data_IF_529026434347
#
_entry.id   IF_529026434347
#
_cell.length_a   1.000
_cell.length_b   1.000
_cell.length_c   1.000
_cell.angle_alpha   90.00
_cell.angle_beta   90.00
_cell.angle_gamma   90.00
#
_symmetry.space_group_name_H-M   'P 1'
#
loop_
_entity.id
_entity.type
_entity.pdbx_description
1 polymer ?
#
# COMPACT_ATOMS: atom_id res chain seq x y z
N UNK A 1 14.88 -7.00 2.08
CA UNK A 1 15.00 -5.86 1.14
C UNK A 1 13.02 -5.68 1.07
N UNK A 2 12.37 -4.44 0.66
CA UNK A 2 10.69 -4.44 0.74
C UNK A 2 10.74 -3.16 1.44
N UNK A 3 9.42 -2.72 1.25
CA UNK A 3 8.66 -1.19 1.71
C UNK A 3 9.81 -0.98 3.25
N UNK A 4 10.30 0.27 2.48
CA UNK A 4 11.15 1.08 3.61
C UNK A 4 10.42 1.31 4.49
N UNK A 5 10.80 2.01 5.62
CA UNK A 5 10.05 3.29 6.40
C UNK A 5 9.31 4.51 5.28
N UNK A 6 10.08 5.04 4.40
CA UNK A 6 9.66 5.84 3.41
C UNK A 6 8.14 5.24 3.11
N UNK A 7 8.45 4.33 3.08
CA UNK A 7 6.87 4.12 2.02
C UNK A 7 5.82 4.12 2.71
N UNK A 8 5.38 3.63 4.55
CA UNK A 8 5.03 4.28 5.05
C UNK A 8 5.00 5.52 5.64
N UNK A 9 6.02 6.36 5.67
CA UNK A 9 5.64 8.15 5.34
C UNK A 9 4.99 8.46 4.25
N UNK A 10 5.04 7.97 2.85
CA UNK A 10 4.02 8.11 1.66
C UNK A 10 2.78 7.76 2.55
N UNK A 11 2.43 6.51 2.51
CA UNK A 11 1.14 6.19 2.36
C UNK A 11 0.67 6.73 3.62
N UNK A 12 1.42 7.08 4.47
CA UNK A 12 0.39 8.17 5.68
C UNK A 12 0.06 9.70 5.12
N UNK A 13 1.03 10.25 4.36
CA UNK A 13 0.83 11.63 3.94
C UNK A 13 -0.18 11.44 2.43
N UNK A 14 -0.14 10.50 1.68
CA UNK A 14 -1.15 10.91 1.20
C UNK A 14 -3.05 10.31 0.90
N UNK A 15 -2.74 9.49 2.33
CA UNK A 15 -4.31 8.94 3.39
C UNK A 15 -4.74 10.65 3.77
N UNK A 16 -3.58 11.23 4.16
CA UNK A 16 -4.03 12.52 4.92
C UNK A 16 -4.83 13.30 3.59
N UNK A 17 -3.97 14.00 2.64
CA UNK A 17 -4.76 14.83 1.37
C UNK A 17 -5.75 14.14 1.66
N UNK A 18 -5.98 12.92 0.96
CA UNK A 18 -7.21 12.27 0.74
C UNK A 18 -8.07 12.42 1.49
N UNK A 19 -8.33 11.99 2.86
CA UNK A 19 -9.12 11.71 3.78
C UNK A 19 -9.58 13.60 4.28
N UNK A 20 -8.79 14.70 4.08
CA UNK A 20 -9.34 15.98 3.84
C UNK A 20 -9.94 16.58 2.58
N UNK A 21 -9.65 16.05 1.40
CA UNK A 21 -9.98 16.33 0.08
C UNK A 21 -11.80 15.88 0.65
N UNK A 22 -12.12 14.75 1.15
CA UNK A 22 -13.40 14.07 1.18
C UNK A 22 -13.83 15.31 2.51
N UNK A 23 -13.41 15.94 2.97
CA UNK A 23 -14.12 16.63 4.49
C UNK A 23 -14.05 15.79 5.91
N UNK A 24 -13.17 14.81 5.75
CA UNK A 24 -12.72 14.39 6.82
C UNK A 24 -11.73 14.51 7.81
N UNK A 25 -12.01 14.71 9.00
CA UNK A 25 -10.47 14.88 9.72
C UNK A 25 -9.30 14.23 10.64
N UNK A 26 -10.11 12.54 10.10
CA UNK A 26 -8.94 11.97 10.19
C UNK A 26 -8.97 10.72 8.97
N UNK A 27 -7.84 9.69 9.22
CA UNK A 27 -7.98 8.65 8.15
C UNK A 27 -8.32 7.54 8.26
N UNK A 28 -8.69 7.20 7.41
CA UNK A 28 -9.26 5.83 7.79
C UNK A 28 -8.28 4.61 7.13
N UNK A 29 -9.02 3.68 7.45
CA UNK A 29 -7.87 2.36 6.35
C UNK A 29 -8.38 2.68 4.97
N UNK A 30 -9.46 3.06 4.65
CA UNK A 30 -9.77 2.85 2.68
C UNK A 30 -8.79 3.77 2.71
N UNK A 31 -8.54 4.82 3.12
CA UNK A 31 -7.73 6.45 2.53
C UNK A 31 -6.11 5.28 2.27
N UNK A 32 -5.54 4.69 3.20
CA UNK A 32 -4.29 4.06 3.31
C UNK A 32 -4.26 2.94 1.97
N UNK A 33 -5.32 2.32 1.94
CA UNK A 33 -5.82 0.85 0.89
C UNK A 33 -5.83 1.58 -0.71
N UNK A 34 -6.16 2.95 -0.78
CA UNK A 34 -6.25 3.61 -1.86
C UNK A 34 -4.74 4.01 -2.44
N UNK A 35 -4.14 4.44 -1.76
CA UNK A 35 -2.89 4.57 -2.01
C UNK A 35 -1.14 3.33 -2.06
N UNK A 36 -2.31 2.49 -1.82
CA UNK A 36 -0.89 1.32 -1.16
C UNK A 36 -0.48 0.91 -2.86
N UNK A 37 -1.16 0.73 -3.95
CA UNK A 37 -0.28 0.29 -5.27
C UNK A 37 0.66 1.62 -5.77
N UNK A 38 0.46 2.94 -5.50
CA UNK A 38 0.82 4.07 -5.99
C UNK A 38 1.93 4.11 -5.15
N UNK A 39 1.94 3.53 -3.95
CA UNK A 39 3.25 3.48 -3.25
C UNK A 39 3.94 2.79 -3.33
N UNK A 40 3.28 1.56 -2.99
CA UNK A 40 4.29 0.30 -2.62
C UNK A 40 4.94 -0.57 -3.84
N UNK A 41 4.02 -0.47 -4.76
CA UNK A 41 4.52 -1.35 -6.11
C UNK A 41 5.61 -1.56 -7.26
N UNK A 42 6.62 -0.10 -6.92
CA UNK A 42 7.91 -0.06 -7.19
C UNK A 42 8.80 0.43 -5.52
N UNK A 43 8.62 -0.02 -4.64
CA UNK A 43 9.33 -0.41 -3.21
C UNK A 43 9.26 -1.83 -2.46
N UNK A 44 9.16 -2.48 -3.34
CA UNK A 44 8.74 -4.25 -2.91
C UNK A 44 9.64 -4.66 -4.43
N UNK A 45 10.35 -5.74 -3.84
CA UNK A 45 11.34 -6.58 -4.86
C UNK A 45 11.03 -8.32 -4.59
N UNK A 46 10.59 -8.74 -5.58
CA UNK A 46 10.27 -9.83 -5.55
C UNK A 46 11.47 -10.64 -5.17
N UNK A 47 11.13 -12.16 -4.38
CA UNK A 47 12.30 -12.76 -4.60
C UNK A 47 12.97 -14.25 -5.56
N UNK A 48 13.70 -14.81 -6.40
CA UNK A 48 13.82 -15.18 -7.35
C UNK A 48 12.62 -16.10 -7.79
N UNK A 49 11.95 -17.08 -6.87
CA UNK A 49 10.51 -17.80 -7.17
C UNK A 49 9.56 -17.03 -8.13
N UNK A 50 9.35 -15.46 -7.08
CA UNK A 50 8.67 -14.74 -7.67
C UNK A 50 9.03 -13.80 -9.18
N UNK A 51 9.91 -13.74 -8.99
CA UNK A 51 10.48 -13.38 -10.71
C UNK A 51 10.55 -14.77 -11.68
N UNK A 52 10.59 -15.70 -11.21
CA UNK A 52 10.76 -16.68 -12.55
C UNK A 52 9.44 -17.34 -12.81
N UNK A 53 8.21 -16.83 -11.80
CA UNK A 53 6.48 -17.38 -12.21
C UNK A 53 5.81 -15.75 -12.47
N UNK A 54 7.36 -14.80 -12.95
CA UNK A 54 6.33 -13.36 -13.60
C UNK A 54 5.50 -12.75 -12.76
N UNK A 55 5.25 -13.17 -11.52
CA UNK A 55 4.43 -11.86 -10.28
C UNK A 55 4.28 -11.15 -10.54
N UNK A 56 2.97 -10.37 -10.88
CA UNK A 56 2.89 -8.92 -10.68
C UNK A 56 2.69 -8.32 -9.42
N UNK A 57 3.79 -7.43 -8.75
CA UNK A 57 4.23 -6.72 -7.65
C UNK A 57 2.75 -5.70 -7.61
N UNK A 58 1.65 -5.47 -8.00
CA UNK A 58 0.98 -4.51 -8.30
C UNK A 58 -0.14 -5.59 -7.59
N UNK A 59 -0.77 -6.73 -8.82
CA UNK A 59 -1.72 -8.06 -8.01
C UNK A 59 -1.31 -8.66 -6.78
N UNK A 60 -0.22 -8.74 -6.22
CA UNK A 60 0.86 -9.00 -5.10
C UNK A 60 0.40 -7.68 -3.41
N UNK A 61 0.45 -6.29 -3.83
CA UNK A 61 0.00 -5.86 -2.97
C UNK A 61 -1.31 -5.42 -3.26
N UNK A 62 -2.23 -5.71 -4.08
CA UNK A 62 -3.82 -5.98 -4.02
C UNK A 62 -3.97 -7.25 -3.34
N UNK A 63 -3.68 -8.34 -3.58
CA UNK A 63 -4.24 -9.44 -2.33
C UNK A 63 -3.75 -9.26 -1.15
N UNK A 64 -2.56 -8.37 -0.75
CA UNK A 64 -2.39 -8.41 0.86
C UNK A 64 -3.21 -7.35 1.19
N UNK A 65 -3.47 -6.33 0.61
CA UNK A 65 -4.59 -5.35 1.54
C UNK A 65 -5.65 -5.81 1.32
N UNK A 66 -6.53 -6.87 0.52
CA UNK A 66 -7.73 -7.85 0.90
C UNK A 66 -7.51 -9.14 1.80
N UNK A 67 -6.84 -9.17 2.03
CA UNK A 67 -6.68 -10.62 3.17
C UNK A 67 -6.04 -9.61 4.22
N UNK A 68 -5.46 -8.22 4.73
CA UNK A 68 -4.55 -7.96 5.89
C UNK A 68 -6.15 -7.30 6.67
N UNK A 69 -6.42 -8.00 7.92
CA UNK A 69 -7.71 -7.68 8.57
C UNK A 69 -7.57 -5.97 9.22
N UNK A 70 -8.42 -5.28 9.40
CA UNK A 70 -8.17 -3.94 9.93
C UNK A 70 -8.54 -4.52 11.76
N UNK A 71 -7.65 -3.42 12.49
CA UNK A 71 -7.67 -3.63 13.57
C UNK A 71 -8.78 -2.88 14.11
N UNK A 72 -9.78 -3.86 15.52
CA UNK A 72 -10.70 -2.58 16.09
C UNK A 72 -10.08 -2.04 16.71
#
# INVERSE_FOLDING_TARGET
>A
WGASPRAAQSLIKAARVRALSEGRAHVAYEDVRYFANEVLQHRVLLNYDGQAENVSVKDLVERICQELPEKE
#
